data_IF_125506342127
#
_entry.id   IF_125506342127
#
_cell.length_a   1.000
_cell.length_b   1.000
_cell.length_c   1.000
_cell.angle_alpha   90.00
_cell.angle_beta   90.00
_cell.angle_gamma   90.00
#
_symmetry.space_group_name_H-M   'P 1'
#
loop_
_entity.id
_entity.type
_entity.pdbx_description
1 polymer ?
#
# COMPACT_ATOMS: atom_id res chain seq x y z
N UNK A 1 41.44 3.02 51.32
CA UNK A 1 41.22 2.06 50.29
C UNK A 1 39.81 1.16 50.58
N UNK A 2 38.23 0.92 50.65
CA UNK A 2 38.15 0.74 49.18
C UNK A 2 35.88 0.96 49.10
N UNK A 3 35.94 1.86 48.54
CA UNK A 3 34.63 2.36 48.60
C UNK A 3 34.21 2.51 47.18
N UNK A 4 33.94 1.51 46.08
CA UNK A 4 33.55 2.08 44.99
C UNK A 4 33.75 1.07 44.12
N UNK A 5 32.92 -0.17 44.76
CA UNK A 5 33.12 -1.20 43.40
C UNK A 5 30.55 -1.25 43.76
N UNK A 6 30.10 -0.78 44.88
CA UNK A 6 28.45 -1.02 44.62
C UNK A 6 27.73 -0.30 43.36
N UNK A 7 28.32 0.87 43.21
CA UNK A 7 27.60 2.42 42.45
C UNK A 7 27.75 1.76 40.96
N UNK A 8 28.85 1.17 40.32
CA UNK A 8 29.22 0.38 39.30
C UNK A 8 28.16 -0.33 38.62
N UNK A 9 28.44 -1.05 39.43
CA UNK A 9 27.21 -2.40 39.07
C UNK A 9 25.74 -2.25 38.54
N UNK A 10 24.69 -1.70 40.13
CA UNK A 10 23.62 -1.17 39.52
C UNK A 10 23.38 -0.04 38.36
N UNK A 11 24.10 0.90 38.21
CA UNK A 11 24.49 1.69 37.06
C UNK A 11 24.63 0.81 35.70
N UNK A 12 25.11 -0.20 35.71
CA UNK A 12 25.76 -0.86 34.31
C UNK A 12 24.32 -1.59 34.34
N UNK A 13 23.42 -2.03 35.48
CA UNK A 13 22.32 -3.14 35.13
C UNK A 13 21.24 -2.17 34.78
N UNK A 14 21.38 -1.16 35.29
CA UNK A 14 19.85 -0.25 34.63
C UNK A 14 20.09 0.09 33.00
N UNK A 15 21.23 0.19 33.30
CA UNK A 15 21.96 0.76 31.19
C UNK A 15 21.37 -0.57 30.13
N UNK A 16 21.90 -1.75 31.07
CA UNK A 16 21.38 -3.02 30.17
C UNK A 16 20.13 -2.95 29.89
N UNK A 17 19.33 -2.91 30.98
CA UNK A 17 17.99 -3.34 30.93
C UNK A 17 17.32 -2.24 30.03
N UNK A 18 17.76 -0.68 30.30
CA UNK A 18 17.58 0.11 29.26
C UNK A 18 17.70 0.30 27.96
N UNK A 19 18.84 -0.96 27.19
CA UNK A 19 19.35 -0.98 26.22
C UNK A 19 18.39 -2.05 25.37
N UNK A 20 18.38 -3.66 26.54
CA UNK A 20 17.35 -4.19 26.63
C UNK A 20 15.56 -3.72 26.12
N UNK A 21 14.55 -3.11 26.60
CA UNK A 21 13.96 -2.52 26.63
C UNK A 21 13.95 -1.51 25.04
N UNK A 22 14.66 -0.98 25.04
CA UNK A 22 14.86 -0.23 23.55
C UNK A 22 14.95 -1.43 22.30
N UNK A 23 15.51 -2.05 22.62
CA UNK A 23 15.93 -3.05 21.40
C UNK A 23 14.24 -4.33 21.58
N UNK A 24 14.08 -4.31 22.34
CA UNK A 24 12.38 -4.82 22.03
C UNK A 24 11.82 -4.25 21.08
N UNK A 25 11.38 -2.79 22.01
CA UNK A 25 10.89 -1.92 21.46
C UNK A 25 10.92 -1.90 19.89
N UNK A 26 11.63 -1.17 19.49
CA UNK A 26 12.97 -1.43 18.17
C UNK A 26 12.41 -2.70 17.78
N UNK A 27 12.56 -3.80 17.73
CA UNK A 27 11.83 -5.48 17.25
C UNK A 27 10.17 -5.33 16.62
N UNK A 28 9.77 -4.64 18.17
CA UNK A 28 8.36 -4.91 17.85
C UNK A 28 7.36 -4.12 16.79
N UNK A 29 8.41 -3.08 16.95
CA UNK A 29 7.79 -1.45 15.61
C UNK A 29 8.41 -1.99 14.63
N UNK A 30 9.54 -2.88 14.34
CA UNK A 30 9.80 -3.25 13.10
C UNK A 30 8.78 -4.21 12.21
N UNK A 31 8.43 -5.23 13.60
CA UNK A 31 7.59 -6.13 13.18
C UNK A 31 6.32 -6.06 12.69
N UNK A 32 5.86 -5.05 13.19
CA UNK A 32 4.61 -3.92 12.74
C UNK A 32 4.66 -3.39 11.61
N UNK A 33 5.68 -2.41 11.36
CA UNK A 33 5.87 -2.32 10.08
C UNK A 33 6.03 -3.02 8.79
N UNK A 34 6.15 -4.35 8.95
CA UNK A 34 6.29 -5.10 7.78
C UNK A 34 5.01 -5.92 8.02
N UNK A 35 4.33 -6.26 8.80
CA UNK A 35 2.87 -6.60 8.70
C UNK A 35 2.10 -5.67 8.11
N UNK A 36 2.37 -4.37 8.52
CA UNK A 36 1.67 -3.05 7.56
C UNK A 36 1.60 -3.07 6.21
N UNK A 37 3.64 -3.44 5.93
CA UNK A 37 3.64 -3.25 4.35
C UNK A 37 3.40 -4.30 3.52
N UNK A 38 3.54 -5.74 4.36
CA UNK A 38 2.81 -6.90 3.75
C UNK A 38 1.10 -6.62 3.18
N UNK A 39 0.93 -6.13 4.52
CA UNK A 39 -0.91 -6.04 4.21
C UNK A 39 -1.12 -5.06 3.20
N UNK A 40 -0.66 -3.60 3.02
CA UNK A 40 -0.69 -2.61 1.82
C UNK A 40 -0.19 -3.54 0.68
N UNK A 41 1.15 -4.12 0.73
CA UNK A 41 1.13 -4.54 -0.65
C UNK A 41 0.39 -5.62 -0.77
N UNK A 42 -0.43 -6.60 -0.06
CA UNK A 42 -1.64 -7.54 -0.74
C UNK A 42 -2.57 -6.84 -1.29
N UNK A 43 -2.91 -5.60 -0.54
CA UNK A 43 -4.09 -5.05 -1.06
C UNK A 43 -3.99 -4.26 -2.31
N UNK A 44 -2.85 -3.95 -2.75
CA UNK A 44 -2.23 -2.85 -4.06
C UNK A 44 -2.44 -4.10 -5.31
N UNK A 45 -1.77 -5.27 -4.88
CA UNK A 45 -2.20 -6.47 -5.56
C UNK A 45 -3.41 -6.93 -5.92
N UNK A 46 -4.06 -7.32 -5.24
CA UNK A 46 -6.04 -7.43 -5.24
C UNK A 46 -6.48 -6.13 -6.03
N UNK A 47 -5.59 -5.01 -5.98
CA UNK A 47 -6.91 -4.05 -6.41
C UNK A 47 -6.20 -4.04 -7.42
N UNK A 48 -5.02 -4.12 -8.24
CA UNK A 48 -4.38 -3.81 -9.33
C UNK A 48 -4.81 -5.23 -10.23
N UNK A 49 -4.99 -6.66 -9.72
CA UNK A 49 -5.68 -7.37 -10.29
C UNK A 49 -7.19 -7.25 -10.63
N UNK A 50 -8.01 -6.21 -9.70
CA UNK A 50 -9.12 -6.46 -10.24
C UNK A 50 -9.34 -5.07 -11.02
N UNK A 51 -9.06 -4.10 -11.33
CA UNK A 51 -8.80 -3.40 -12.45
C UNK A 51 -8.33 -3.85 -13.39
N UNK A 52 -7.26 -4.63 -13.66
CA UNK A 52 -6.81 -5.31 -15.06
C UNK A 52 -8.09 -6.44 -15.14
N UNK A 53 -9.09 -7.10 -14.56
CA UNK A 53 -10.20 -7.63 -14.82
C UNK A 53 -11.15 -7.06 -15.35
N UNK A 54 -11.37 -6.09 -14.83
CA UNK A 54 -12.21 -5.13 -15.02
C UNK A 54 -12.09 -4.41 -16.91
N UNK A 55 -10.83 -3.78 -16.65
CA UNK A 55 -10.57 -3.19 -17.38
C UNK A 55 -10.23 -4.24 -19.30
N UNK A 56 -9.88 -5.79 -19.12
CA UNK A 56 -10.10 -6.27 -19.84
C UNK A 56 -11.36 -6.90 -20.17
N UNK A 57 -12.45 -6.95 -19.83
CA UNK A 57 -13.72 -6.99 -19.78
C UNK A 57 -14.89 -6.03 -20.76
N UNK A 58 -14.08 -4.73 -19.96
CA UNK A 58 -14.63 -2.93 -21.28
C UNK A 58 -13.97 -3.47 -22.31
N UNK A 59 -12.60 -3.68 -22.77
CA UNK A 59 -11.99 -4.14 -23.85
C UNK A 59 -12.71 -4.83 -24.78
N UNK A 60 -12.51 -5.90 -24.28
CA UNK A 60 -13.89 -7.72 -24.87
C UNK A 60 -15.33 -7.21 -25.46
N UNK A 61 -15.94 -6.09 -24.55
CA UNK A 61 -17.04 -5.42 -24.82
C UNK A 61 -16.77 -4.40 -25.57
N UNK A 62 -15.96 -3.82 -26.05
CA UNK A 62 -15.53 -2.65 -26.91
C UNK A 62 -15.20 -3.37 -28.05
N UNK A 63 -14.56 -3.99 -28.20
CA UNK A 63 -14.26 -5.13 -29.57
C UNK A 63 -15.50 -6.03 -30.38
N UNK A 64 -16.20 -6.08 -29.01
CA UNK A 64 -17.50 -7.44 -30.17
C UNK A 64 -18.42 -6.07 -30.46
N UNK A 65 -18.23 -5.03 -29.48
CA UNK A 65 -19.56 -3.72 -30.30
C UNK A 65 -18.66 -3.13 -31.87
N UNK A 66 -17.63 -2.98 -31.53
CA UNK A 66 -16.61 -2.85 -32.96
C UNK A 66 -16.82 -3.78 -34.22
N UNK A 67 -16.67 -4.57 -33.73
CA UNK A 67 -16.88 -6.01 -35.01
C UNK A 67 -18.69 -6.41 -35.50
N UNK A 68 -19.48 -5.49 -34.42
CA UNK A 68 -21.02 -5.27 -35.10
C UNK A 68 -21.27 -4.54 -35.95
N UNK A 69 -20.27 -3.10 -35.83
CA UNK A 69 -20.69 -2.04 -36.88
C UNK A 69 -20.71 -2.19 -38.38
N UNK A 70 -21.44 -1.88 -38.96
CA UNK A 70 -21.31 -1.83 -40.46
C UNK A 70 -20.41 -0.93 -41.14
N UNK A 71 -20.36 0.12 -40.04
CA UNK A 71 -20.14 2.02 -41.35
C UNK A 71 -18.68 2.17 -40.18
N UNK A 72 -17.81 2.75 -40.18
CA UNK A 72 -16.77 3.72 -39.52
C UNK A 72 -16.93 4.49 -38.88
N UNK A 73 -18.56 5.32 -38.70
CA UNK A 73 -19.06 6.64 -37.86
C UNK A 73 -19.66 5.74 -36.67
N UNK A 74 -19.80 4.74 -36.66
CA UNK A 74 -20.68 3.87 -35.70
C UNK A 74 -18.98 3.40 -35.04
N UNK A 75 -17.68 3.11 -35.61
CA UNK A 75 -16.87 2.35 -34.80
C UNK A 75 -15.59 3.60 -34.24
N UNK A 76 -16.25 4.85 -34.84
CA UNK A 76 -15.09 6.10 -34.18
C UNK A 76 -16.12 6.53 -32.93
N UNK A 77 -17.34 6.29 -32.88
CA UNK A 77 -18.24 7.06 -31.76
C UNK A 77 -18.42 6.27 -30.38
N UNK A 78 -17.57 4.62 -30.86
CA UNK A 78 -17.03 3.61 -30.20
C UNK A 78 -16.24 4.20 -29.54
N UNK A 79 -14.82 4.01 -30.01
CA UNK A 79 -13.69 4.53 -29.84
C UNK A 79 -13.68 6.00 -29.09
N UNK A 80 -14.47 6.96 -29.20
CA UNK A 80 -14.70 8.38 -28.74
C UNK A 80 -15.05 7.72 -26.55
N UNK A 81 -16.04 7.21 -27.26
CA UNK A 81 -16.49 6.51 -25.44
C UNK A 81 -15.26 5.41 -24.61
N UNK A 82 -15.06 4.78 -25.62
CA UNK A 82 -13.71 3.50 -25.18
C UNK A 82 -12.93 4.71 -24.32
N UNK A 83 -12.34 6.02 -25.13
CA UNK A 83 -10.86 6.67 -24.32
C UNK A 83 -11.97 7.23 -23.42
N UNK A 84 -12.80 8.28 -23.24
CA UNK A 84 -12.98 8.50 -22.02
C UNK A 84 -13.71 7.64 -21.39
N UNK A 85 -14.25 6.52 -21.03
CA UNK A 85 -13.79 5.64 -20.16
C UNK A 85 -12.76 5.35 -19.54
N UNK A 86 -12.21 4.67 -20.30
CA UNK A 86 -10.61 4.26 -20.19
C UNK A 86 -10.07 5.28 -19.66
N UNK A 87 -9.64 6.93 -19.78
CA UNK A 87 -8.84 7.84 -18.69
C UNK A 87 -9.51 7.76 -17.54
N UNK A 88 -11.08 7.87 -17.92
CA UNK A 88 -11.57 7.82 -16.34
C UNK A 88 -11.71 7.22 -15.14
N UNK A 89 -11.44 5.60 -15.88
CA UNK A 89 -11.47 4.20 -14.74
C UNK A 89 -9.55 4.03 -14.28
N UNK A 90 -8.90 4.86 -14.92
CA UNK A 90 -7.46 5.25 -14.78
C UNK A 90 -7.35 6.08 -13.78
N UNK A 91 -7.90 7.01 -13.75
CA UNK A 91 -7.85 8.22 -12.90
C UNK A 91 -8.64 7.83 -11.43
N UNK A 92 -9.93 7.36 -11.45
CA UNK A 92 -10.57 6.22 -10.49
C UNK A 92 -9.08 5.27 -9.52
N UNK A 93 -9.23 4.50 -10.06
CA UNK A 93 -7.79 3.69 -10.12
C UNK A 93 -6.53 4.48 -9.22
N UNK A 94 -5.87 5.47 -9.49
CA UNK A 94 -5.02 5.99 -9.13
C UNK A 94 -5.11 6.61 -7.76
N UNK A 95 -6.47 7.17 -7.89
CA UNK A 95 -6.89 7.65 -6.07
C UNK A 95 -7.11 6.40 -5.59
N UNK A 96 -7.73 4.92 -5.70
CA UNK A 96 -7.75 4.47 -4.95
C UNK A 96 -6.35 3.66 -4.76
N UNK A 97 -5.60 3.36 -5.14
CA UNK A 97 -4.36 3.21 -4.94
C UNK A 97 -3.71 4.44 -3.89
N UNK A 98 -3.64 5.49 -4.39
CA UNK A 98 -2.95 6.33 -3.39
C UNK A 98 -3.86 6.46 -2.09
N UNK A 99 -4.95 6.14 -2.00
CA UNK A 99 -5.49 6.10 -0.87
C UNK A 99 -5.18 4.16 0.41
N UNK A 100 -4.96 3.48 -0.61
CA UNK A 100 -4.24 2.22 0.19
C UNK A 100 -2.54 2.59 0.64
N UNK A 101 -2.21 3.06 -0.04
CA UNK A 101 -1.10 3.53 0.12
C UNK A 101 -0.66 4.36 1.62
N UNK A 102 -1.55 5.64 1.61
CA UNK A 102 -2.01 6.59 2.60
C UNK A 102 -2.50 6.03 4.04
N UNK A 103 -3.14 4.60 3.81
CA UNK A 103 -3.37 4.55 5.18
C UNK A 103 -2.27 3.46 5.46
N UNK A 104 -1.62 3.17 4.57
CA UNK A 104 -0.19 1.90 5.22
C UNK A 104 0.60 3.34 5.81
N UNK A 105 0.74 4.56 5.40
CA UNK A 105 1.73 5.60 5.96
C UNK A 105 1.52 5.94 7.67
N UNK A 106 -0.67 5.86 7.50
CA UNK A 106 -0.69 7.13 8.74
C UNK A 106 -0.91 5.67 9.47
N UNK A 107 -1.51 4.53 9.19
CA UNK A 107 -0.60 3.12 10.42
C UNK A 107 0.46 3.29 11.21
N UNK A 108 1.69 4.06 10.43
CA UNK A 108 2.83 4.01 11.44
C UNK A 108 3.03 5.42 12.36
N UNK A 109 1.69 6.15 11.92
CA UNK A 109 1.67 7.61 12.99
C UNK A 109 1.25 7.16 14.67
N UNK A 110 1.01 6.66 14.66
CA UNK A 110 0.74 6.08 16.56
C UNK A 110 1.85 5.59 17.22
N UNK A 111 3.09 5.69 16.95
CA UNK A 111 4.22 5.63 17.85
C UNK A 111 5.28 6.97 18.02
N UNK A 112 4.82 7.43 19.18
CA UNK A 112 5.55 8.86 19.00
C UNK A 112 4.58 9.82 20.07
N UNK A 113 4.26 9.53 21.38
CA UNK A 113 3.96 10.28 22.64
C UNK A 113 4.32 9.64 24.08
#
# INVERSE_FOLDING_TARGET
MTTMSKQSTLSDTMRSASEFALSRDNSQALAKATETWFAATAECQREMMSFMSMRVEKDGETAREILGCRNLADVTAIQSRWLEETVRDYNSEMTKLMTIYTKSVEGRGHVGG
#
